data_IF_681360449252
#
_entry.id   IF_681360449252
#
_cell.length_a   1.000
_cell.length_b   1.000
_cell.length_c   1.000
_cell.angle_alpha   90.00
_cell.angle_beta   90.00
_cell.angle_gamma   90.00
#
_symmetry.space_group_name_H-M   'P 1'
#
loop_
_entity.id
_entity.type
_entity.pdbx_description
1 polymer ?
#
# COMPACT_ATOMS: atom_id res chain seq x y z
N UNK A 1 56.28 -43.45 -22.58
CA UNK A 1 55.10 -44.09 -22.92
C UNK A 1 54.05 -43.17 -24.35
N UNK A 2 53.51 -43.99 -25.46
CA UNK A 2 53.13 -43.69 -26.01
C UNK A 2 52.12 -43.44 -26.30
N UNK A 3 51.85 -42.05 -27.23
CA UNK A 3 50.47 -40.97 -27.29
C UNK A 3 50.32 -41.77 -28.12
N UNK A 4 49.07 -43.01 -27.87
CA UNK A 4 48.13 -43.29 -28.82
C UNK A 4 47.32 -42.58 -29.40
N UNK A 5 47.57 -42.02 -30.62
CA UNK A 5 46.77 -41.13 -31.59
C UNK A 5 45.22 -41.90 -31.63
N UNK A 6 44.64 -40.79 -30.86
CA UNK A 6 43.29 -41.46 -30.50
C UNK A 6 42.44 -41.20 -32.01
N UNK A 7 42.11 -42.48 -32.44
CA UNK A 7 41.20 -42.44 -33.82
C UNK A 7 39.77 -42.01 -33.65
N UNK A 8 39.25 -41.27 -34.07
CA UNK A 8 37.95 -40.24 -33.73
C UNK A 8 36.70 -41.53 -33.31
N UNK A 9 36.71 -42.11 -33.92
CA UNK A 9 36.07 -43.32 -33.36
C UNK A 9 36.06 -43.89 -31.80
N UNK A 10 37.50 -43.92 -31.50
CA UNK A 10 37.58 -44.79 -29.99
C UNK A 10 37.27 -43.54 -29.28
N UNK A 11 37.63 -42.50 -29.57
CA UNK A 11 37.14 -41.11 -28.85
C UNK A 11 35.74 -40.99 -28.64
N UNK A 12 34.91 -40.84 -30.43
CA UNK A 12 33.04 -41.67 -29.81
C UNK A 12 32.86 -42.08 -28.98
N UNK A 13 32.87 -43.06 -29.00
CA UNK A 13 32.72 -44.34 -28.04
C UNK A 13 33.48 -43.80 -26.63
N UNK A 14 34.55 -43.53 -25.99
CA UNK A 14 34.66 -43.19 -24.69
C UNK A 14 34.19 -41.93 -24.50
N UNK A 15 33.03 -41.29 -25.48
CA UNK A 15 32.39 -40.06 -24.96
C UNK A 15 30.96 -40.46 -24.58
N UNK A 16 30.97 -41.54 -25.69
CA UNK A 16 29.41 -42.29 -25.40
C UNK A 16 29.04 -43.17 -24.32
N UNK A 17 30.53 -43.93 -23.93
CA UNK A 17 30.72 -44.75 -22.39
C UNK A 17 30.78 -43.22 -20.98
N UNK A 18 31.28 -42.13 -21.67
CA UNK A 18 31.18 -41.43 -20.46
C UNK A 18 29.78 -40.38 -20.17
N UNK A 19 29.25 -40.46 -21.20
CA UNK A 19 27.72 -40.15 -21.07
C UNK A 19 26.48 -40.66 -20.64
N UNK A 20 27.21 -42.31 -21.11
CA UNK A 20 26.41 -43.37 -20.08
C UNK A 20 26.34 -43.36 -18.96
N UNK A 21 27.74 -43.49 -18.43
CA UNK A 21 28.29 -43.54 -17.27
C UNK A 21 27.05 -42.30 -16.07
N UNK A 22 27.81 -41.05 -16.77
CA UNK A 22 27.35 -39.81 -16.01
C UNK A 22 25.55 -40.22 -15.87
N UNK A 23 24.72 -40.50 -16.87
CA UNK A 23 23.53 -40.51 -17.13
C UNK A 23 22.68 -41.31 -15.92
N UNK A 24 23.72 -42.60 -16.12
CA UNK A 24 23.76 -43.37 -14.85
C UNK A 24 23.77 -42.50 -13.17
N UNK A 25 24.48 -41.86 -13.46
CA UNK A 25 25.15 -41.81 -11.91
C UNK A 25 24.08 -40.73 -11.56
N UNK A 26 23.28 -39.56 -12.83
CA UNK A 26 22.61 -38.84 -12.70
C UNK A 26 21.24 -39.10 -12.11
N UNK A 27 20.74 -40.70 -12.41
CA UNK A 27 19.50 -41.03 -11.79
C UNK A 27 19.82 -41.42 -10.57
N UNK A 28 20.94 -41.92 -9.82
CA UNK A 28 21.00 -42.37 -8.45
C UNK A 28 21.29 -41.09 -7.31
N UNK A 29 21.34 -40.27 -8.16
CA UNK A 29 21.58 -38.38 -6.78
C UNK A 29 20.06 -38.06 -7.29
N UNK A 30 18.77 -38.91 -7.14
CA UNK A 30 17.63 -38.91 -6.29
C UNK A 30 17.46 -37.54 -5.25
N UNK A 31 18.35 -37.23 -4.49
CA UNK A 31 18.14 -36.32 -3.55
C UNK A 31 19.77 -35.31 -3.31
N UNK A 32 19.73 -34.12 -3.13
CA UNK A 32 20.78 -33.11 -3.17
C UNK A 32 22.10 -34.17 -2.04
N UNK A 33 23.15 -34.34 -2.27
CA UNK A 33 24.24 -34.48 -1.31
C UNK A 33 24.24 -33.10 -0.34
N UNK A 34 23.83 -33.19 1.04
CA UNK A 34 24.22 -32.33 2.10
C UNK A 34 25.38 -31.89 2.45
N UNK A 35 25.83 -30.18 2.00
CA UNK A 35 27.30 -30.14 2.03
C UNK A 35 28.11 -30.23 3.18
N UNK A 36 28.96 -30.93 3.46
CA UNK A 36 30.10 -31.27 4.90
C UNK A 36 29.89 -30.04 5.78
N UNK A 37 29.95 -29.34 5.56
CA UNK A 37 30.07 -27.88 5.72
C UNK A 37 29.82 -26.80 5.22
N UNK A 38 28.63 -26.21 5.46
CA UNK A 38 27.78 -24.84 5.23
C UNK A 38 26.31 -24.91 5.03
N UNK A 39 26.19 -23.51 4.40
CA UNK A 39 24.52 -23.17 4.58
C UNK A 39 24.09 -23.99 3.06
N UNK A 40 23.78 -25.04 3.23
CA UNK A 40 22.70 -25.72 2.15
C UNK A 40 22.12 -24.65 0.74
N UNK A 41 21.84 -23.49 1.47
CA UNK A 41 21.36 -22.64 0.21
C UNK A 41 22.32 -22.00 -0.12
N UNK A 42 23.54 -22.01 0.10
CA UNK A 42 24.60 -21.13 -1.03
C UNK A 42 24.53 -22.27 -1.96
N UNK A 43 25.02 -23.47 -1.82
CA UNK A 43 25.14 -24.62 -2.98
C UNK A 43 24.40 -24.38 -3.87
N UNK A 44 22.85 -24.68 -3.49
CA UNK A 44 21.85 -24.94 -4.42
C UNK A 44 21.70 -23.50 -4.86
N UNK A 45 21.84 -22.59 -4.96
CA UNK A 45 22.39 -21.09 -5.25
C UNK A 45 23.37 -21.27 -6.09
N UNK A 46 24.56 -21.57 -5.87
CA UNK A 46 25.80 -22.15 -7.18
C UNK A 46 25.27 -23.00 -8.47
N UNK A 47 24.72 -23.96 -7.93
CA UNK A 47 24.14 -24.65 -8.60
C UNK A 47 22.74 -24.22 -9.57
N UNK A 48 22.26 -23.81 -9.08
CA UNK A 48 21.45 -22.99 -10.11
C UNK A 48 21.89 -21.81 -11.05
N UNK A 49 22.50 -21.05 -10.62
CA UNK A 49 23.52 -20.75 -11.53
C UNK A 49 24.44 -21.23 -12.54
N UNK A 50 25.28 -21.94 -12.45
CA UNK A 50 25.38 -23.47 -13.04
C UNK A 50 24.83 -23.65 -14.28
N UNK A 51 23.71 -23.97 -13.82
CA UNK A 51 22.70 -24.41 -14.66
C UNK A 51 22.16 -23.33 -15.66
N UNK A 52 21.95 -22.29 -15.25
CA UNK A 52 21.60 -21.20 -15.83
C UNK A 52 22.67 -20.78 -17.07
N UNK A 53 23.98 -20.70 -16.57
CA UNK A 53 24.86 -20.77 -17.36
C UNK A 53 24.99 -21.37 -18.65
N UNK A 54 24.80 -22.85 -18.02
CA UNK A 54 25.19 -24.18 -19.65
C UNK A 54 23.52 -24.03 -20.04
N UNK A 55 22.71 -23.33 -19.73
CA UNK A 55 21.81 -23.87 -20.79
C UNK A 55 22.12 -22.07 -21.41
N UNK A 56 22.06 -21.16 -21.11
CA UNK A 56 22.73 -20.25 -21.64
C UNK A 56 23.96 -20.55 -22.83
N UNK A 57 24.77 -20.72 -22.59
CA UNK A 57 25.79 -21.81 -23.48
C UNK A 57 25.17 -22.59 -24.82
N UNK A 58 24.54 -23.25 -24.30
CA UNK A 58 23.82 -24.39 -25.05
C UNK A 58 22.52 -23.76 -25.92
N UNK A 59 21.84 -22.24 -25.70
CA UNK A 59 21.04 -21.52 -26.44
C UNK A 59 22.22 -20.88 -27.34
N UNK A 60 23.59 -20.36 -27.49
CA UNK A 60 24.29 -19.57 -27.82
C UNK A 60 25.00 -21.04 -28.64
N UNK A 61 24.65 -21.92 -28.58
CA UNK A 61 25.49 -23.41 -29.33
C UNK A 61 24.36 -23.26 -30.42
N UNK A 62 22.69 -23.59 -30.04
CA UNK A 62 22.39 -23.29 -30.93
C UNK A 62 21.99 -22.37 -32.18
N UNK A 63 22.43 -21.42 -31.34
CA UNK A 63 22.08 -20.46 -32.48
C UNK A 63 23.21 -20.27 -33.39
N UNK A 64 24.42 -20.39 -33.09
CA UNK A 64 25.43 -20.39 -33.58
C UNK A 64 25.29 -21.92 -35.08
N UNK A 65 24.63 -22.86 -34.61
CA UNK A 65 24.63 -23.74 -35.56
C UNK A 65 22.85 -23.14 -36.48
N UNK A 66 22.18 -22.87 -35.89
CA UNK A 66 20.82 -22.56 -36.81
C UNK A 66 21.24 -21.41 -38.39
N UNK A 67 22.57 -20.79 -37.89
CA UNK A 67 22.86 -19.98 -38.91
C UNK A 67 23.89 -20.56 -39.53
N UNK A 68 24.59 -21.76 -39.39
CA UNK A 68 24.95 -22.62 -40.32
C UNK A 68 24.19 -23.66 -40.90
N UNK A 69 23.44 -23.90 -40.52
CA UNK A 69 23.05 -25.36 -41.05
C UNK A 69 20.85 -24.53 -41.84
N UNK A 70 20.75 -23.74 -41.38
CA UNK A 70 19.14 -23.57 -41.80
C UNK A 70 18.11 -24.62 -41.71
N UNK A 71 18.41 -25.42 -40.98
CA UNK A 71 17.19 -26.31 -40.61
C UNK A 71 16.13 -25.31 -39.27
N UNK A 72 15.51 -24.97 -40.26
CA UNK A 72 14.23 -24.03 -39.37
C UNK A 72 13.20 -24.35 -38.37
N UNK A 73 13.08 -25.65 -38.57
CA UNK A 73 11.74 -26.14 -38.08
C UNK A 73 11.92 -26.92 -36.70
N UNK A 74 12.79 -28.09 -36.54
CA UNK A 74 13.31 -28.81 -35.07
C UNK A 74 13.93 -27.65 -34.39
N UNK A 75 14.75 -26.72 -34.64
CA UNK A 75 15.65 -26.37 -34.00
C UNK A 75 15.08 -25.17 -33.23
N UNK A 76 13.83 -24.70 -33.88
CA UNK A 76 12.76 -23.46 -32.97
C UNK A 76 12.33 -24.51 -31.68
N UNK A 77 11.52 -25.58 -31.64
CA UNK A 77 11.23 -26.43 -30.62
C UNK A 77 12.24 -26.68 -29.59
N UNK A 78 13.19 -26.88 -30.15
CA UNK A 78 14.58 -26.75 -29.29
C UNK A 78 14.94 -25.37 -28.49
N UNK A 79 15.09 -24.44 -28.91
CA UNK A 79 15.18 -23.20 -29.24
C UNK A 79 14.11 -22.72 -27.99
N UNK A 80 12.82 -22.91 -28.29
CA UNK A 80 12.02 -22.73 -27.25
C UNK A 80 11.67 -23.15 -25.81
N UNK A 81 12.55 -24.57 -25.82
CA UNK A 81 12.61 -25.94 -24.61
C UNK A 81 13.50 -24.69 -23.64
N UNK A 82 14.28 -24.60 -24.28
CA UNK A 82 16.15 -23.92 -23.92
C UNK A 82 15.32 -22.64 -22.92
N UNK A 83 14.36 -22.31 -23.89
CA UNK A 83 14.32 -20.68 -23.10
C UNK A 83 13.50 -20.63 -22.40
N UNK A 84 12.23 -21.57 -22.41
CA UNK A 84 11.16 -21.99 -21.01
C UNK A 84 12.17 -22.27 -19.67
N UNK A 85 13.35 -23.49 -20.29
CA UNK A 85 13.96 -23.92 -18.77
C UNK A 85 14.66 -22.46 -18.36
N UNK A 86 15.43 -21.89 -19.05
CA UNK A 86 16.33 -20.22 -19.04
C UNK A 86 15.26 -19.25 -18.06
N UNK A 87 13.95 -18.93 -18.54
CA UNK A 87 12.82 -18.44 -17.55
C UNK A 87 12.87 -19.33 -16.23
N UNK A 88 12.34 -20.44 -16.23
CA UNK A 88 12.38 -21.29 -15.14
C UNK A 88 13.36 -21.47 -14.09
N UNK A 89 14.56 -20.98 -14.36
CA UNK A 89 15.72 -20.88 -13.47
C UNK A 89 15.88 -19.86 -13.04
N UNK A 90 14.97 -18.91 -13.84
CA UNK A 90 15.35 -17.31 -13.68
C UNK A 90 13.97 -17.08 -12.65
N UNK A 91 13.19 -17.52 -12.57
CA UNK A 91 12.17 -17.46 -11.68
C UNK A 91 12.32 -18.37 -10.20
N UNK A 92 13.09 -19.04 -10.39
CA UNK A 92 13.52 -20.01 -8.93
C UNK A 92 14.34 -19.03 -8.54
N UNK A 93 15.55 -18.38 -8.83
CA UNK A 93 16.79 -17.12 -8.49
C UNK A 93 15.61 -16.26 -7.80
N UNK A 94 14.79 -15.76 -8.20
CA UNK A 94 14.24 -14.21 -8.22
C UNK A 94 13.35 -14.59 -6.97
N UNK A 95 12.28 -15.44 -6.73
CA UNK A 95 11.07 -15.83 -6.06
C UNK A 95 11.19 -16.89 -5.46
N UNK A 96 11.92 -17.78 -5.56
CA UNK A 96 12.88 -19.17 -4.10
C UNK A 96 14.00 -18.33 -3.70
N UNK A 97 15.19 -17.84 -4.02
CA UNK A 97 16.59 -18.24 -3.61
C UNK A 97 16.70 -16.81 -2.70
N UNK A 98 16.15 -15.26 -3.43
CA UNK A 98 16.18 -14.06 -3.30
C UNK A 98 15.52 -14.16 -1.69
N UNK A 99 13.94 -14.51 -1.65
CA UNK A 99 13.53 -14.63 -0.11
C UNK A 99 13.94 -15.40 0.88
N UNK A 100 14.64 -16.07 0.33
CA UNK A 100 14.95 -17.15 1.72
C UNK A 100 16.39 -16.62 2.07
N UNK A 101 17.08 -15.98 0.66
CA UNK A 101 18.40 -15.53 2.11
C UNK A 101 18.28 -14.17 2.36
N UNK A 102 17.12 -13.69 2.24
CA UNK A 102 16.49 -12.22 2.88
C UNK A 102 16.25 -12.69 4.13
N UNK A 103 15.43 -14.39 4.64
CA UNK A 103 15.53 -14.63 5.67
C UNK A 103 16.46 -14.82 6.75
N UNK A 104 17.38 -15.55 5.65
CA UNK A 104 18.74 -16.21 6.52
C UNK A 104 19.71 -15.28 6.88
N UNK A 105 19.73 -13.76 6.15
CA UNK A 105 20.87 -12.65 5.77
C UNK A 105 21.41 -12.84 7.84
N UNK A 106 21.23 -12.80 8.46
CA UNK A 106 21.86 -12.75 10.03
C UNK A 106 22.45 -14.23 9.83
N UNK A 107 21.93 -15.48 10.02
CA UNK A 107 22.72 -16.41 9.56
C UNK A 107 24.09 -16.78 8.82
N UNK A 108 23.71 -16.11 7.55
CA UNK A 108 24.90 -15.86 7.04
C UNK A 108 25.54 -14.62 7.02
N UNK A 109 25.25 -13.79 7.81
CA UNK A 109 26.28 -12.62 8.39
C UNK A 109 26.92 -13.08 9.76
N UNK A 110 26.00 -14.00 10.30
CA UNK A 110 26.80 -14.42 11.64
C UNK A 110 28.51 -15.34 11.23
N UNK A 111 27.87 -16.50 9.98
CA UNK A 111 28.53 -17.31 10.04
C UNK A 111 30.05 -16.48 9.27
N UNK A 112 29.99 -15.63 8.43
CA UNK A 112 30.60 -14.60 7.40
C UNK A 112 31.75 -14.12 8.71
N UNK A 113 30.95 -13.64 9.29
CA UNK A 113 31.57 -12.75 10.83
C UNK A 113 32.64 -13.62 11.39
N UNK A 114 32.04 -15.38 11.97
CA UNK A 114 32.72 -16.18 12.47
C UNK A 114 34.26 -16.52 11.93
N UNK A 115 33.73 -16.43 10.54
CA UNK A 115 35.00 -16.52 9.52
C UNK A 115 36.42 -16.14 9.33
N UNK A 116 35.56 -14.17 9.05
CA UNK A 116 36.45 -13.62 9.19
C UNK A 116 37.36 -13.45 10.70
N UNK A 117 36.84 -14.13 11.54
CA UNK A 117 37.41 -13.54 13.44
C UNK A 117 38.06 -15.00 13.20
N UNK A 118 37.74 -15.86 12.58
CA UNK A 118 39.09 -17.06 12.21
C UNK A 118 39.94 -16.52 11.53
N UNK A 119 40.08 -16.54 10.38
CA UNK A 119 40.71 -15.47 9.72
C UNK A 119 42.15 -14.54 10.30
N UNK A 120 41.11 -13.26 10.83
CA UNK A 120 41.88 -12.97 11.71
C UNK A 120 43.17 -13.52 12.97
N UNK A 121 42.29 -14.29 13.42
CA UNK A 121 42.79 -15.38 14.27
C UNK A 121 43.92 -16.15 13.80
N UNK A 122 44.30 -16.69 12.61
CA UNK A 122 45.70 -17.01 11.52
C UNK A 122 46.15 -16.14 11.05
N UNK A 123 45.79 -15.02 10.74
CA UNK A 123 46.42 -13.78 10.43
C UNK A 123 47.07 -12.77 10.82
N UNK A 124 46.68 -13.34 12.21
CA UNK A 124 47.33 -12.06 13.63
C UNK A 124 48.14 -12.91 14.25
N UNK A 125 49.07 -11.67 14.65
CA UNK A 125 50.58 -12.03 15.43
C UNK A 125 49.55 -12.89 16.80
N UNK A 126 50.80 -13.74 17.15
CA UNK A 126 50.48 -14.86 18.55
C UNK A 126 50.15 -13.60 19.77
N UNK A 127 48.95 -12.79 20.37
CA UNK A 127 48.68 -12.62 21.30
C UNK A 127 49.00 -13.55 22.28
N UNK A 128 49.91 -13.56 22.72
CA UNK A 128 50.03 -15.13 23.72
C UNK A 128 49.09 -14.64 24.86
N UNK A 129 48.31 -15.39 25.77
CA UNK A 129 47.55 -15.56 26.79
C UNK A 129 47.94 -15.41 28.05
N UNK A 130 47.88 -14.18 29.01
CA UNK A 130 48.03 -14.20 29.89
C UNK A 130 46.85 -14.27 30.96
N UNK A 131 47.06 -15.71 31.60
CA UNK A 131 46.26 -16.05 32.66
C UNK A 131 46.16 -15.22 33.74
N UNK A 132 44.57 -14.85 34.33
CA UNK A 132 44.56 -14.55 35.56
C UNK A 132 43.21 -15.13 35.91
N UNK A 133 42.88 -16.65 36.68
CA UNK A 133 41.87 -16.96 37.40
C UNK A 133 41.36 -15.80 38.41
N UNK A 134 40.20 -15.36 38.53
CA UNK A 134 39.11 -14.94 39.52
C UNK A 134 38.10 -15.93 38.89
N UNK A 135 37.34 -16.40 40.05
CA UNK A 135 36.20 -17.26 40.46
C UNK A 135 35.17 -16.02 40.36
N UNK A 136 33.66 -16.92 40.31
CA UNK A 136 32.04 -16.91 40.12
C UNK A 136 32.07 -15.59 41.26
N UNK A 137 30.91 -15.01 40.42
CA UNK A 137 29.49 -14.71 41.15
C UNK A 137 28.82 -13.64 40.28
N UNK A 138 27.50 -14.12 40.45
CA UNK A 138 25.94 -13.55 39.40
C UNK A 138 26.05 -11.75 39.36
N UNK A 139 25.10 -11.71 38.30
CA UNK A 139 24.09 -10.74 37.83
C UNK A 139 24.77 -9.47 37.96
N UNK A 140 24.64 -8.95 37.12
CA UNK A 140 23.64 -7.37 36.93
C UNK A 140 23.55 -6.42 35.41
N UNK A 141 22.90 -6.24 34.98
CA UNK A 141 22.20 -5.46 33.57
C UNK A 141 23.26 -3.86 33.41
N UNK A 142 23.38 -3.45 31.90
CA UNK A 142 23.23 -2.18 31.31
C UNK A 142 24.42 -1.08 31.87
N UNK A 143 24.54 -1.18 30.14
CA UNK A 143 25.48 0.66 30.62
C UNK A 143 26.70 0.71 29.42
N UNK A 144 26.37 1.15 28.62
CA UNK A 144 26.89 1.76 27.30
C UNK A 144 28.29 2.72 27.71
N UNK A 145 29.30 2.63 27.45
CA UNK A 145 29.57 3.84 26.76
C UNK A 145 31.53 4.19 26.07
N UNK A 146 31.99 4.23 25.33
CA UNK A 146 32.88 4.79 24.54
C UNK A 146 34.41 3.97 24.78
N UNK A 147 34.87 3.58 23.63
CA UNK A 147 36.21 3.77 24.02
C UNK A 147 37.01 3.45 22.03
N UNK A 148 37.59 4.72 21.45
CA UNK A 148 37.49 4.78 19.97
C UNK A 148 39.07 4.19 19.32
N UNK A 149 38.78 4.12 18.40
CA UNK A 149 40.01 4.23 17.48
C UNK A 149 40.70 2.85 17.08
N UNK A 150 40.89 2.45 15.68
CA UNK A 150 41.27 3.02 14.26
C UNK A 150 40.70 2.29 13.57
N UNK A 151 40.50 2.78 12.47
CA UNK A 151 39.76 1.92 10.86
C UNK A 151 39.53 2.61 10.14
N UNK A 152 40.50 2.66 9.35
CA UNK A 152 40.46 3.16 7.84
C UNK A 152 39.83 3.21 6.65
N UNK A 153 38.97 4.24 5.85
CA UNK A 153 38.58 4.18 5.23
C UNK A 153 38.30 3.41 3.77
N UNK A 154 36.89 3.68 2.69
CA UNK A 154 37.10 3.95 1.31
C UNK A 154 36.77 5.55 1.25
N UNK A 155 36.76 5.91 0.04
CA UNK A 155 36.83 6.91 -0.39
C UNK A 155 35.55 7.48 -1.49
N UNK A 156 34.38 7.96 -0.50
CA UNK A 156 33.45 9.02 -1.46
C UNK A 156 34.17 10.83 -1.67
N UNK A 157 33.58 11.28 -2.33
CA UNK A 157 34.00 12.76 -2.64
C UNK A 157 34.25 13.75 -1.55
N UNK A 158 35.32 14.19 -0.83
CA UNK A 158 35.80 14.82 0.03
C UNK A 158 34.61 16.12 -0.47
N UNK A 159 33.81 16.41 0.76
CA UNK A 159 32.99 17.93 1.23
C UNK A 159 34.62 18.28 2.52
N UNK A 160 34.82 19.72 1.71
CA UNK A 160 35.63 20.33 2.81
C UNK A 160 35.53 20.99 3.78
N UNK A 161 35.42 19.97 4.95
CA UNK A 161 34.65 19.87 6.71
C UNK A 161 35.17 21.72 7.02
N UNK A 162 36.64 22.33 6.10
CA UNK A 162 36.77 23.75 6.91
C UNK A 162 35.93 24.95 6.10
N UNK A 163 35.24 24.52 5.35
CA UNK A 163 34.01 25.71 4.73
C UNK A 163 33.05 25.57 6.11
N UNK A 164 32.47 25.06 6.97
CA UNK A 164 31.38 24.83 7.90
C UNK A 164 32.61 25.37 9.60
N UNK A 165 33.24 26.60 8.90
CA UNK A 165 33.54 26.90 10.37
C UNK A 165 33.07 28.50 10.19
N UNK A 166 32.03 28.87 11.51
CA UNK A 166 31.87 30.32 11.76
C UNK A 166 32.97 31.52 11.50
N UNK A 167 32.57 32.42 10.69
CA UNK A 167 33.07 33.65 9.98
C UNK A 167 33.02 34.17 11.60
N UNK A 168 34.47 34.63 12.28
CA UNK A 168 34.47 35.29 13.29
C UNK A 168 34.14 36.78 13.04
N UNK A 169 34.76 37.41 11.88
CA UNK A 169 33.88 39.04 11.45
C UNK A 169 32.54 38.87 11.30
N UNK A 170 31.63 37.74 11.63
CA UNK A 170 29.91 38.18 11.44
C UNK A 170 29.69 38.96 12.98
N UNK A 171 30.84 38.81 13.65
CA UNK A 171 30.52 39.26 15.34
C UNK A 171 30.83 40.68 15.47
N UNK A 172 31.37 40.98 14.52
CA UNK A 172 32.03 42.42 15.12
C UNK A 172 30.12 43.05 14.41
N UNK A 173 29.64 43.83 15.91
CA UNK A 173 28.63 44.81 15.84
C UNK A 173 28.99 45.84 15.00
N UNK A 174 28.06 46.39 13.45
CA UNK A 174 28.07 47.77 13.32
C UNK A 174 27.18 48.19 14.44
N UNK A 175 28.33 49.55 14.51
CA UNK A 175 28.11 50.75 15.59
C UNK A 175 25.93 51.22 15.96
N UNK A 176 25.94 51.85 16.60
CA UNK A 176 23.87 51.67 16.89
C UNK A 176 23.69 53.04 16.75
N UNK A 177 22.56 52.76 16.07
CA UNK A 177 21.65 53.36 15.46
C UNK A 177 20.44 52.95 14.88
N UNK A 178 19.16 52.78 15.25
CA UNK A 178 17.87 52.58 14.65
C UNK A 178 17.36 51.05 15.49
N UNK A 179 16.47 50.82 16.41
CA UNK A 179 15.58 51.43 16.89
C UNK A 179 14.13 50.01 16.04
N UNK A 180 13.69 49.63 16.79
CA UNK A 180 12.93 49.46 18.13
C UNK A 180 12.13 48.61 18.53
N UNK A 181 11.14 48.39 19.58
CA UNK A 181 10.25 47.54 19.76
C UNK A 181 10.23 45.59 20.07
N UNK A 182 10.10 45.27 21.71
CA UNK A 182 9.77 44.80 22.51
C UNK A 182 9.45 43.36 22.44
N UNK A 183 9.46 42.32 22.84
CA UNK A 183 8.48 41.81 23.88
C UNK A 183 8.98 40.81 24.51
N UNK A 184 9.28 41.28 25.93
CA UNK A 184 8.58 40.40 27.12
C UNK A 184 9.90 38.87 27.12
N UNK A 185 10.81 38.63 27.73
CA UNK A 185 12.00 37.46 28.06
C UNK A 185 11.30 37.00 29.63
N UNK A 186 10.56 35.44 29.42
CA UNK A 186 10.73 35.09 30.85
C UNK A 186 12.33 33.99 31.13
N UNK A 187 12.70 34.48 31.79
CA UNK A 187 14.66 34.09 31.81
C UNK A 187 14.35 32.15 32.20
N UNK A 188 14.23 31.40 31.53
CA UNK A 188 14.12 30.33 31.16
C UNK A 188 15.57 29.35 29.93
N UNK A 189 16.62 29.35 30.16
CA UNK A 189 17.58 29.13 29.46
C UNK A 189 17.53 28.30 27.86
N UNK A 190 15.94 27.75 27.90
CA UNK A 190 15.60 26.82 27.31
C UNK A 190 15.24 27.11 26.28
N UNK A 191 15.86 27.21 24.44
CA UNK A 191 15.30 27.65 23.49
C UNK A 191 14.06 27.23 22.92
N UNK A 192 12.89 27.88 22.65
CA UNK A 192 11.90 27.11 22.81
C UNK A 192 11.42 27.57 21.18
N UNK A 193 10.96 26.74 19.85
CA UNK A 193 11.36 27.07 18.65
C UNK A 193 9.98 27.77 18.53
N UNK A 194 10.10 29.09 17.28
CA UNK A 194 8.61 29.55 17.32
C UNK A 194 8.01 28.27 16.71
N UNK A 195 6.61 28.62 17.73
CA UNK A 195 4.97 27.68 17.07
C UNK A 195 4.75 28.74 15.75
N UNK A 196 4.87 28.44 14.67
CA UNK A 196 4.76 28.88 13.45
C UNK A 196 3.13 28.02 13.15
N UNK A 197 2.05 28.79 13.39
CA UNK A 197 0.67 29.19 12.96
C UNK A 197 0.41 28.39 11.45
N UNK A 198 -0.08 27.35 11.18
CA UNK A 198 -0.42 27.28 9.69
C UNK A 198 -0.85 28.57 8.83
N UNK A 199 0.44 29.01 7.98
CA UNK A 199 -0.19 29.87 6.72
C UNK A 199 -1.34 29.34 6.00
N UNK A 200 -2.22 29.18 5.44
CA UNK A 200 -2.69 28.81 4.06
C UNK A 200 -1.99 28.87 3.33
N UNK A 201 -2.11 28.22 2.03
CA UNK A 201 -1.77 28.55 0.81
C UNK A 201 -2.30 29.32 -0.49
N UNK A 202 -1.96 30.47 -0.64
CA UNK A 202 -2.95 31.45 -1.28
C UNK A 202 -3.53 30.27 -2.62
N UNK A 203 -4.52 29.98 -2.87
CA UNK A 203 -5.35 29.28 -3.84
C UNK A 203 -5.21 30.65 -4.90
N UNK A 204 -5.25 29.79 -5.96
CA UNK A 204 -5.49 31.12 -7.19
C UNK A 204 -6.64 30.79 -7.60
N UNK A 205 -7.47 30.64 -7.06
CA UNK A 205 -9.06 30.90 -7.06
C UNK A 205 -9.36 31.28 -5.43
N UNK A 206 -10.72 32.33 -5.63
CA UNK A 206 -10.89 33.03 -4.45
C UNK A 206 -11.97 32.54 -3.29
N UNK A 207 -12.49 33.14 -2.43
CA UNK A 207 -12.54 32.27 -1.07
C UNK A 207 -13.89 31.27 -1.64
N UNK A 208 -13.37 29.86 -1.46
CA UNK A 208 -14.31 28.69 -2.05
C UNK A 208 -15.41 28.72 -0.84
N UNK A 209 -16.49 29.56 -1.77
CA UNK A 209 -17.88 29.41 -0.90
C UNK A 209 -18.19 28.00 -0.37
N UNK A 210 -17.92 28.10 1.13
CA UNK A 210 -18.15 26.79 1.56
C UNK A 210 -18.78 25.47 0.58
N UNK A 211 -18.05 24.87 -0.05
CA UNK A 211 -19.44 24.34 -1.09
C UNK A 211 -20.35 23.08 -0.09
N UNK A 212 -21.60 23.80 0.00
CA UNK A 212 -22.85 23.27 0.89
C UNK A 212 -22.95 22.15 0.55
N UNK A 213 -22.56 21.08 2.30
CA UNK A 213 -22.63 20.02 2.00
C UNK A 213 -23.89 19.77 1.54
N UNK A 214 -24.02 18.99 0.98
CA UNK A 214 -25.00 18.90 0.51
C UNK A 214 -25.99 17.55 1.62
N UNK A 215 -27.00 18.10 2.32
CA UNK A 215 -27.63 17.63 3.07
C UNK A 215 -27.32 16.00 3.29
N UNK A 216 -26.85 14.94 4.25
CA UNK A 216 -26.65 13.47 4.28
C UNK A 216 -27.82 13.19 3.16
N UNK A 217 -28.17 12.30 2.64
CA UNK A 217 -28.93 11.58 1.69
C UNK A 217 -28.95 10.63 3.45
N UNK A 218 -30.29 9.86 3.40
CA UNK A 218 -30.62 8.79 4.24
C UNK A 218 -30.24 7.65 3.08
N UNK A 219 -29.53 6.72 3.76
CA UNK A 219 -28.64 5.89 2.89
C UNK A 219 -30.14 4.44 2.68
N UNK A 220 -30.61 4.63 3.21
CA UNK A 220 -32.30 3.50 3.70
C UNK A 220 -33.11 3.81 2.40
N UNK A 221 -33.16 5.14 2.44
CA UNK A 221 -34.12 6.14 1.28
C UNK A 221 -33.54 5.88 -0.47
N UNK A 222 -32.10 5.90 -0.18
CA UNK A 222 -31.49 6.01 -1.20
C UNK A 222 -31.48 4.35 -1.85
N UNK A 223 -31.07 3.43 -1.16
CA UNK A 223 -31.22 2.21 -1.06
C UNK A 223 -32.81 1.80 -1.64
N UNK A 224 -33.50 2.14 -0.82
CA UNK A 224 -35.22 1.82 -1.83
C UNK A 224 -35.28 2.51 -2.81
N UNK A 225 -34.70 3.53 -3.03
CA UNK A 225 -35.41 4.27 -3.97
C UNK A 225 -34.48 3.02 -5.56
N UNK A 226 -33.32 3.25 -5.30
CA UNK A 226 -32.67 1.88 -6.04
C UNK A 226 -33.24 1.01 -6.32
N UNK A 227 -33.31 0.30 -5.81
CA UNK A 227 -33.99 -1.43 -5.31
C UNK A 227 -35.27 -1.10 -6.04
N UNK A 228 -36.12 -0.45 -5.15
CA UNK A 228 -37.51 -0.68 -5.97
C UNK A 228 -38.49 -0.04 -6.32
N UNK A 229 -37.81 1.63 -6.60
CA UNK A 229 -38.71 2.46 -7.36
C UNK A 229 -37.98 2.60 -8.29
N UNK A 230 -36.32 2.81 -8.87
CA UNK A 230 -35.91 2.63 -9.96
C UNK A 230 -35.92 1.53 -10.72
N UNK A 231 -36.39 1.57 -12.04
CA UNK A 231 -36.27 0.53 -13.03
C UNK A 231 -34.60 0.67 -14.09
N UNK A 232 -33.84 0.91 -13.34
CA UNK A 232 -32.60 0.87 -13.95
C UNK A 232 -31.65 -0.52 -13.49
N UNK A 233 -31.12 -0.84 -14.02
CA UNK A 233 -30.39 -2.05 -13.38
C UNK A 233 -29.34 -1.77 -12.66
N UNK A 234 -28.69 -2.53 -11.51
CA UNK A 234 -27.87 -2.19 -10.55
C UNK A 234 -26.72 -3.26 -10.72
N UNK A 235 -25.27 -2.46 -11.15
CA UNK A 235 -23.92 -3.67 -11.32
C UNK A 235 -23.92 -4.59 -10.14
N UNK A 236 -24.02 -5.82 -10.18
CA UNK A 236 -23.42 -6.06 -8.77
C UNK A 236 -22.32 -7.09 -9.60
N UNK A 237 -21.40 -6.98 -8.14
CA UNK A 237 -20.30 -7.52 -8.41
C UNK A 237 -20.04 -9.11 -8.29
N UNK A 238 -19.28 -9.66 -9.31
CA UNK A 238 -19.17 -11.20 -9.05
C UNK A 238 -19.37 -11.87 -7.73
N UNK A 239 -19.60 -12.53 -7.49
CA UNK A 239 -19.67 -13.17 -6.12
C UNK A 239 -18.52 -13.40 -5.06
N UNK A 240 -17.84 -13.74 -5.96
CA UNK A 240 -15.97 -13.77 -5.50
C UNK A 240 -15.18 -12.73 -4.84
N UNK A 241 -15.56 -11.85 -5.75
CA UNK A 241 -14.72 -10.18 -5.40
C UNK A 241 -15.10 -9.20 -4.40
N UNK A 242 -16.02 -10.17 -3.59
CA UNK A 242 -16.73 -9.45 -2.49
C UNK A 242 -15.90 -9.82 -1.40
N UNK A 243 -15.44 -10.99 -1.08
CA UNK A 243 -14.76 -11.99 -0.10
C UNK A 243 -13.58 -11.28 0.24
N UNK A 244 -13.48 -11.00 1.50
CA UNK A 244 -12.03 -10.40 2.32
C UNK A 244 -11.32 -11.27 3.07
N UNK A 245 -10.06 -11.69 3.66
CA UNK A 245 -9.26 -12.43 4.10
C UNK A 245 -10.01 -13.58 4.34
N UNK A 246 -9.76 -14.35 3.32
CA UNK A 246 -10.11 -15.79 3.15
C UNK A 246 -11.28 -16.27 3.39
N UNK A 247 -12.21 -15.55 3.37
CA UNK A 247 -14.31 -15.52 3.57
C UNK A 247 -14.42 -15.17 5.24
N UNK A 248 -13.55 -14.65 5.95
CA UNK A 248 -13.74 -14.20 7.00
C UNK A 248 -14.51 -13.09 7.23
N UNK A 249 -14.66 -12.05 6.05
CA UNK A 249 -15.35 -11.12 6.02
C UNK A 249 -15.75 -11.00 4.88
N UNK A 250 -16.97 -10.20 4.06
CA UNK A 250 -17.50 -9.69 3.28
C UNK A 250 -17.48 -8.04 3.10
N UNK A 251 -16.80 -7.46 1.86
CA UNK A 251 -16.71 -6.16 2.18
C UNK A 251 -18.36 -5.49 1.63
N UNK A 252 -18.50 -4.32 2.48
CA UNK A 252 -19.94 -3.57 2.19
C UNK A 252 -19.86 -2.78 1.23
N UNK A 253 -21.11 -2.31 1.02
CA UNK A 253 -21.50 -1.63 -0.42
C UNK A 253 -20.51 -0.28 -0.33
N UNK A 254 -20.58 0.18 0.93
CA UNK A 254 -20.00 1.90 0.99
C UNK A 254 -18.18 1.55 0.77
N UNK A 255 -17.38 0.18 1.56
CA UNK A 255 -16.63 -0.35 1.37
C UNK A 255 -16.11 -0.24 0.00
N UNK A 256 -16.94 -0.98 -0.95
CA UNK A 256 -16.90 -0.90 -2.37
C UNK A 256 -16.21 -0.08 -3.04
N UNK A 257 -17.53 0.92 -3.04
CA UNK A 257 -16.95 2.58 -3.52
C UNK A 257 -16.33 2.99 -3.05
N UNK A 258 -15.69 3.21 -1.71
CA UNK A 258 -14.56 3.63 -1.34
C UNK A 258 -13.73 2.83 -2.15
N UNK A 259 -12.96 1.61 -2.20
CA UNK A 259 -12.27 1.10 -2.85
C UNK A 259 -11.82 1.34 -4.49
N UNK A 260 -13.49 1.43 -5.18
CA UNK A 260 -13.47 1.76 -6.47
C UNK A 260 -12.38 3.41 -6.91
N UNK A 261 -13.54 4.42 -5.83
CA UNK A 261 -12.91 5.45 -5.90
C UNK A 261 -11.50 5.50 -5.26
N UNK A 262 -10.49 4.71 -4.47
CA UNK A 262 -9.16 4.86 -4.17
C UNK A 262 -8.22 4.20 -5.56
N UNK A 263 -8.86 2.74 -5.77
CA UNK A 263 -8.97 2.56 -7.05
C UNK A 263 -8.97 3.67 -8.60
N UNK A 264 -9.84 4.34 -8.84
CA UNK A 264 -9.48 4.93 -9.86
C UNK A 264 -9.16 6.26 -9.78
N UNK A 265 -8.67 6.58 -8.36
CA UNK A 265 -7.19 7.77 -8.30
C UNK A 265 -6.07 7.14 -8.67
N UNK A 266 -5.98 5.86 -8.10
CA UNK A 266 -4.22 5.18 -8.48
C UNK A 266 -4.13 5.27 -9.77
N UNK A 267 -5.48 4.90 -10.79
CA UNK A 267 -5.17 4.91 -12.37
C UNK A 267 -5.21 6.00 -13.02
N UNK A 268 -6.03 7.04 -12.61
CA UNK A 268 -5.75 8.19 -13.07
C UNK A 268 -4.30 9.29 -12.69
N UNK A 269 -4.34 8.67 -11.50
CA UNK A 269 -2.93 9.75 -11.50
C UNK A 269 -1.25 8.21 -11.46
N UNK A 270 -1.54 7.34 -12.21
CA UNK A 270 -0.58 6.45 -11.93
C UNK A 270 0.13 6.02 -10.96
N UNK A 271 -0.16 6.69 -9.34
CA UNK A 271 0.44 6.58 -8.06
C UNK A 271 -0.22 5.53 -7.44
N UNK A 272 0.41 4.77 -6.77
CA UNK A 272 0.02 3.51 -5.82
C UNK A 272 -0.39 4.85 -4.84
N UNK A 273 -1.32 5.06 -3.65
CA UNK A 273 -1.35 5.34 -2.29
C UNK A 273 -1.10 4.64 -0.95
N UNK A 274 -0.63 5.25 0.09
CA UNK A 274 0.30 4.44 1.04
C UNK A 274 -1.11 3.56 1.72
N UNK A 275 -0.92 2.74 2.39
CA UNK A 275 -1.48 1.78 3.08
C UNK A 275 -1.96 3.19 4.52
N UNK A 276 -3.25 2.85 4.77
CA UNK A 276 -3.92 3.21 5.91
C UNK A 276 -2.97 3.57 7.31
N UNK A 277 -2.62 4.74 7.47
CA UNK A 277 -2.07 4.98 8.50
C UNK A 277 -2.79 4.35 10.22
N UNK A 278 -2.23 4.58 11.17
CA UNK A 278 -2.76 4.19 12.39
C UNK A 278 -3.92 4.83 13.17
N UNK A 279 -3.30 6.03 12.14
CA UNK A 279 -4.57 7.14 13.05
C UNK A 279 -5.48 7.30 11.82
N UNK A 280 -5.84 6.50 10.23
CA UNK A 280 -6.77 6.38 9.51
C UNK A 280 -7.84 6.03 9.73
N UNK A 281 -6.99 4.74 10.37
CA UNK A 281 -7.94 3.54 10.60
C UNK A 281 -8.45 3.65 12.28
N UNK A 282 -7.98 4.45 13.28
CA UNK A 282 -8.58 5.00 14.26
C UNK A 282 -9.65 6.21 14.09
N UNK A 283 -9.72 7.06 13.29
CA UNK A 283 -10.60 7.54 12.52
C UNK A 283 -11.81 6.80 12.01
N UNK A 284 -11.75 5.78 11.45
CA UNK A 284 -12.49 5.15 10.57
C UNK A 284 -13.80 4.29 11.41
N UNK A 285 -13.47 4.50 13.37
CA UNK A 285 -13.80 3.83 13.50
C UNK A 285 -14.04 2.51 14.05
N UNK A 286 -14.82 2.11 14.97
CA UNK A 286 -14.90 0.57 14.88
C UNK A 286 -16.17 0.02 13.48
N UNK A 287 -15.94 -0.61 12.60
CA UNK A 287 -16.87 -1.13 11.54
C UNK A 287 -17.89 -1.56 11.96
N UNK A 288 -18.83 -0.65 11.84
CA UNK A 288 -20.05 -1.87 12.40
C UNK A 288 -20.30 -3.09 11.59
N UNK A 289 -20.81 -4.10 12.50
CA UNK A 289 -20.89 -4.87 12.57
C UNK A 289 -21.53 -4.98 10.98
N UNK A 290 -21.35 -5.67 9.93
CA UNK A 290 -22.50 -5.95 9.00
C UNK A 290 -22.61 -7.77 9.14
N UNK A 291 -23.50 -8.14 8.40
CA UNK A 291 -23.32 -9.09 8.44
C UNK A 291 -23.34 -9.74 7.03
N UNK A 292 -23.39 -10.94 6.68
CA UNK A 292 -23.36 -11.30 4.80
C UNK A 292 -23.00 -10.39 3.92
N UNK A 293 -22.20 -8.73 4.25
CA UNK A 293 -21.80 -8.38 3.34
C UNK A 293 -22.81 -6.57 3.27
N UNK A 294 -24.11 -6.87 4.01
CA UNK A 294 -25.21 -6.06 4.08
C UNK A 294 -24.51 -5.24 5.49
N UNK A 295 -25.06 -3.52 5.49
CA UNK A 295 -24.65 -3.04 6.45
C UNK A 295 -26.04 -2.89 7.55
N UNK A 296 -26.21 -4.10 8.62
CA UNK A 296 -27.00 -3.34 9.22
C UNK A 296 -26.65 -2.08 10.41
N UNK A 297 -27.64 -1.22 10.05
CA UNK A 297 -27.86 0.61 11.09
C UNK A 297 -28.34 -0.20 12.06
N UNK A 298 -28.04 0.64 13.62
CA UNK A 298 -29.14 1.03 14.34
C UNK A 298 -30.02 2.01 14.00
N UNK A 299 -31.72 1.13 14.08
CA UNK A 299 -32.72 1.95 14.17
C UNK A 299 -32.92 3.40 14.39
N UNK A 300 -31.98 3.63 15.79
CA UNK A 300 -32.36 5.05 15.92
C UNK A 300 -31.71 6.27 15.36
N UNK A 301 -30.48 6.68 14.72
CA UNK A 301 -30.79 8.01 14.26
C UNK A 301 -30.97 7.63 12.73
N UNK A 302 -31.09 6.57 12.16
CA UNK A 302 -31.70 6.25 10.66
C UNK A 302 -33.13 7.02 10.55
N UNK A 303 -33.76 6.83 11.84
CA UNK A 303 -35.67 6.98 11.31
C UNK A 303 -35.56 8.33 11.47
N UNK A 304 -34.94 8.79 12.44
CA UNK A 304 -35.14 10.33 12.68
C UNK A 304 -35.18 10.88 11.34
N UNK A 305 -33.80 10.68 10.60
CA UNK A 305 -33.47 11.60 9.57
C UNK A 305 -34.82 11.24 8.36
N UNK A 306 -35.46 9.90 8.18
CA UNK A 306 -36.44 9.55 7.75
C UNK A 306 -37.57 10.43 7.96
N UNK A 307 -37.74 10.53 9.04
CA UNK A 307 -38.79 11.16 9.23
C UNK A 307 -38.91 12.63 9.19
N UNK A 308 -37.48 13.09 9.06
CA UNK A 308 -37.44 14.57 8.94
C UNK A 308 -37.62 15.06 7.36
N UNK A 309 -36.85 14.05 7.07
CA UNK A 309 -37.18 14.52 4.90
C UNK A 309 -38.33 13.95 4.77
N UNK A 310 -39.45 13.14 5.01
CA UNK A 310 -41.00 12.69 5.15
C UNK A 310 -41.72 13.94 5.30
N UNK A 311 -41.42 14.63 6.34
CA UNK A 311 -42.19 15.96 7.29
C UNK A 311 -41.82 17.03 6.54
N UNK A 312 -40.48 17.31 5.76
CA UNK A 312 -39.91 18.72 5.05
C UNK A 312 -40.83 18.38 3.70
N UNK A 313 -40.94 17.54 3.32
CA UNK A 313 -41.30 16.98 1.84
C UNK A 313 -42.82 16.98 2.26
N UNK A 314 -43.39 16.80 3.06
CA UNK A 314 -45.00 17.23 3.54
C UNK A 314 -45.48 18.70 4.04
N UNK A 315 -44.43 19.10 4.52
CA UNK A 315 -45.48 20.46 5.01
C UNK A 315 -45.17 21.99 4.50
N UNK A 316 -44.22 22.16 3.69
CA UNK A 316 -43.61 23.34 3.18
C UNK A 316 -43.93 24.27 2.70
N UNK A 317 -45.32 24.35 2.05
CA UNK A 317 -46.12 25.14 1.15
C UNK A 317 -47.51 25.37 1.76
N UNK A 318 -47.21 26.71 1.50
CA UNK A 318 -49.00 27.59 1.82
C UNK A 318 -50.30 26.81 1.08
N UNK A 319 -51.50 27.25 1.16
CA UNK A 319 -52.26 26.42 1.13
C UNK A 319 -52.99 26.57 -0.77
N UNK A 320 -52.10 28.14 -0.81
CA UNK A 320 -52.01 27.94 -2.54
C UNK A 320 -50.80 26.87 -3.06
N UNK A 321 -49.82 26.72 -2.54
CA UNK A 321 -48.59 26.16 -2.94
C UNK A 321 -49.27 24.35 -2.86
N UNK A 322 -50.12 23.77 -1.88
CA UNK A 322 -50.84 22.60 -1.82
C UNK A 322 -51.60 22.78 -2.76
N UNK A 323 -52.30 23.46 -3.30
CA UNK A 323 -53.71 23.32 -4.35
C UNK A 323 -53.04 23.59 -5.34
N UNK A 324 -51.78 24.58 -5.71
CA UNK A 324 -51.10 24.28 -7.08
C UNK A 324 -50.59 22.56 -7.35
N UNK A 325 -49.85 21.97 -6.31
CA UNK A 325 -49.16 20.31 -6.61
C UNK A 325 -50.31 19.44 -6.80
N UNK A 326 -52.08 19.84 -6.29
CA UNK A 326 -52.49 18.75 -6.97
C UNK A 326 -52.78 18.99 -7.85
N UNK A 327 -52.73 17.74 -8.81
CA UNK A 327 -53.18 17.19 -10.23
C UNK A 327 -54.82 17.70 -9.86
N UNK A 328 -55.82 18.62 -10.90
CA UNK A 328 -56.62 18.50 -11.20
C UNK A 328 -57.10 17.75 -12.00
N UNK A 329 -57.69 16.54 -10.99
CA UNK A 329 -58.84 15.52 -10.74
C UNK A 329 -60.20 16.05 -11.01
N UNK A 330 -60.50 16.22 -12.14
CA UNK A 330 -61.96 16.76 -12.54
C UNK A 330 -62.98 15.31 -12.07
N UNK A 331 -62.98 15.72 -10.55
CA UNK A 331 -64.10 14.76 -10.13
C UNK A 331 -65.26 15.86 -8.59
N UNK A 332 -66.49 15.21 -8.74
CA UNK A 332 -67.15 16.07 -7.81
C UNK A 332 -66.99 15.76 -6.68
N UNK A 333 -65.97 16.24 -5.50
CA UNK A 333 -65.89 16.14 -4.04
C UNK A 333 -66.50 17.34 -2.99
N UNK A 334 -67.15 16.39 -2.48
CA UNK A 334 -67.98 17.46 -1.59
C UNK A 334 -67.83 17.97 -0.36
N UNK A 335 -65.97 17.71 -0.26
CA UNK A 335 -65.26 18.10 1.44
C UNK A 335 -64.86 19.37 1.02
N UNK A 336 -64.83 20.22 0.81
CA UNK A 336 -64.68 21.59 0.52
C UNK A 336 -64.87 22.40 1.88
N UNK A 337 -64.52 22.43 2.98
CA UNK A 337 -64.61 23.09 3.65
C UNK A 337 -64.41 25.07 4.04
N UNK A 338 -63.48 25.25 2.62
CA UNK A 338 -62.94 26.48 2.24
C UNK A 338 -64.37 26.69 1.12
N UNK A 339 -65.39 26.15 0.64
CA UNK A 339 -66.35 26.43 -0.06
C UNK A 339 -67.60 27.20 0.90
N UNK A 340 -67.50 26.41 1.69
CA UNK A 340 -68.50 26.93 2.74
C UNK A 340 -67.61 28.20 3.80
N UNK A 341 -66.55 28.59 3.95
CA UNK A 341 -66.35 29.64 3.86
C UNK A 341 -66.54 31.03 3.47
N UNK A 342 -66.16 30.76 1.73
CA UNK A 342 -66.01 31.77 0.81
C UNK A 342 -68.14 31.77 0.41
N UNK A 343 -68.94 30.41 0.82
CA UNK A 343 -70.45 30.79 0.61
C UNK A 343 -71.05 31.65 2.12
N UNK A 344 -70.00 31.61 3.25
CA UNK A 344 -70.70 32.45 4.25
C UNK A 344 -70.05 33.17 4.20
N UNK A 345 -69.31 33.99 3.29
CA UNK A 345 -68.62 35.55 3.11
C UNK A 345 -69.61 36.28 1.86
N UNK A 346 -69.99 35.48 0.93
CA UNK A 346 -71.17 35.60 -0.18
C UNK A 346 -72.15 35.87 0.73
N UNK A 347 -73.16 34.90 1.53
CA UNK A 347 -74.07 35.28 1.99
C UNK A 347 -74.09 36.35 3.41
N UNK A 348 -73.28 36.56 4.15
CA UNK A 348 -72.62 37.99 4.93
C UNK A 348 -72.44 39.25 3.79
N UNK A 349 -72.18 39.34 2.61
CA UNK A 349 -71.92 40.19 1.56
C UNK A 349 -73.37 40.62 0.93
N UNK A 350 -74.16 39.12 0.61
CA UNK A 350 -75.52 39.60 0.08
C UNK A 350 -76.24 39.71 1.49
N UNK A 351 -76.22 39.68 2.61
CA UNK A 351 -76.63 39.83 3.92
C UNK A 351 -77.05 41.25 4.03
N UNK A 352 -78.01 42.30 3.88
CA UNK A 352 -78.11 43.41 4.09
C UNK A 352 -77.80 44.19 5.70
N UNK A 353 -76.66 45.30 5.44
CA UNK A 353 -76.20 45.31 7.20
C UNK A 353 -77.89 45.49 8.14
N UNK A 354 -78.02 44.93 8.73
CA UNK A 354 -79.03 45.12 9.34
C UNK A 354 -79.30 45.72 10.69
N UNK A 355 -78.00 46.45 10.96
CA UNK A 355 -77.90 47.14 12.26
C UNK A 355 -77.40 48.22 11.89
N UNK A 356 -77.66 49.20 11.52
CA UNK A 356 -76.60 51.20 11.48
C UNK A 356 -76.69 51.32 13.11
N UNK A 357 -75.84 51.25 14.21
CA UNK A 357 -76.04 51.28 15.28
C UNK A 357 -76.46 52.87 15.47
N UNK A 358 -77.71 52.81 16.66
CA UNK A 358 -77.82 53.68 17.16
C UNK A 358 -77.20 54.32 18.03
N UNK A 359 -77.44 55.77 17.93
CA UNK A 359 -76.35 56.79 18.90
C UNK A 359 -77.34 56.51 19.94
#
# INVERSE_FOLDING_TARGET
MATKTASFPVLLDTLQQALTSAAEDAKKLDAPIPPEDGISLLDVKNELFLSYLHNLVFLILLKLRNRRIGSEDEDEELDNSVVKKLVELQVYLDKGVRPLESRLKYQIDKVLRAADDAKRIEEGPSVQTNGKTIKDDEDSEDGSDAGSTNGVAPKGPEIDDLQYRPNPTAFVRPAPGAEDYARSKSSDGVYKPPRIQATAMPTTTGPREKQDKKPSKSATLDEFVSTELSSAPFAEPSIGSTIVSGGRRSKSEKEKNEEKERRDYEERNYVRLPKESKKDKAKKGRKDAGYGGEEWRGLGEGIDRIERLTTKKAGGGGVVEKSRKRPASDGPKSSGEQGQHMQKKLKSLDGVRRDRGRR
#
